data_IF_949412436057
#
_entry.id   IF_949412436057
#
_cell.length_a   1.000
_cell.length_b   1.000
_cell.length_c   1.000
_cell.angle_alpha   90.00
_cell.angle_beta   90.00
_cell.angle_gamma   90.00
#
_symmetry.space_group_name_H-M   'P 1'
#
loop_
_entity.id
_entity.type
_entity.pdbx_description
1 polymer ?
#
# COMPACT_ATOMS: atom_id res chain seq x y z
N UNK A 1 -18.36 8.58 -54.35
CA UNK A 1 -18.79 9.75 -54.08
C UNK A 1 -18.46 9.78 -52.42
N UNK A 2 -17.74 10.38 -51.69
CA UNK A 2 -16.67 11.95 -51.70
C UNK A 2 -15.93 11.71 -50.96
N UNK A 3 -14.18 12.41 -51.77
CA UNK A 3 -12.92 12.00 -50.79
C UNK A 3 -12.85 13.78 -50.52
N UNK A 4 -12.89 13.59 -48.85
CA UNK A 4 -11.58 14.96 -48.47
C UNK A 4 -10.45 14.50 -47.64
N UNK A 5 -9.37 14.78 -48.26
CA UNK A 5 -8.31 14.89 -47.42
C UNK A 5 -8.44 16.37 -46.88
N UNK A 6 -7.91 16.87 -45.62
CA UNK A 6 -7.27 18.48 -45.23
C UNK A 6 -5.91 18.42 -44.87
N UNK A 7 -5.23 19.52 -45.28
CA UNK A 7 -3.60 19.56 -45.24
C UNK A 7 -3.40 20.77 -44.17
N UNK A 8 -2.47 20.80 -43.48
CA UNK A 8 -1.78 21.51 -42.52
C UNK A 8 -1.57 22.97 -43.53
N UNK A 9 -1.52 24.34 -42.75
CA UNK A 9 -0.40 25.05 -43.31
C UNK A 9 -0.37 26.30 -42.11
N UNK A 10 0.50 27.05 -42.28
CA UNK A 10 1.72 27.46 -41.35
C UNK A 10 2.03 29.25 -42.05
N UNK A 11 2.29 30.13 -40.79
CA UNK A 11 2.93 31.17 -41.03
C UNK A 11 2.26 32.08 -39.66
N UNK A 12 2.76 32.85 -38.90
CA UNK A 12 4.35 33.58 -39.02
C UNK A 12 4.29 35.01 -39.69
N UNK A 13 3.98 36.03 -38.84
CA UNK A 13 4.69 37.22 -38.60
C UNK A 13 3.76 38.46 -37.90
N UNK A 14 4.19 39.18 -37.14
CA UNK A 14 5.50 40.11 -36.69
C UNK A 14 5.09 41.39 -36.18
N UNK A 15 6.79 41.85 -35.71
CA UNK A 15 7.07 42.80 -34.62
C UNK A 15 5.86 43.95 -34.42
N UNK A 16 6.13 44.64 -33.53
CA UNK A 16 6.41 45.91 -33.22
C UNK A 16 5.64 46.06 -31.57
N UNK A 17 6.42 47.28 -30.39
CA UNK A 17 7.71 47.75 -30.42
C UNK A 17 7.64 49.50 -29.93
N UNK A 18 8.41 49.22 -28.62
CA UNK A 18 8.93 50.20 -27.84
C UNK A 18 7.86 50.78 -26.47
N UNK A 19 7.72 50.88 -25.49
CA UNK A 19 9.07 51.34 -24.19
C UNK A 19 9.40 52.56 -24.00
N UNK A 20 8.96 52.75 -23.01
CA UNK A 20 9.55 54.12 -22.03
C UNK A 20 9.33 54.22 -20.21
N UNK A 21 9.98 55.06 -19.93
CA UNK A 21 10.08 54.89 -18.35
C UNK A 21 11.34 56.20 -18.15
N UNK A 22 11.71 56.95 -16.99
CA UNK A 22 10.72 56.79 -15.78
C UNK A 22 10.09 57.90 -15.60
N UNK A 23 10.04 58.27 -14.03
CA UNK A 23 10.47 60.02 -13.48
C UNK A 23 9.90 59.52 -11.75
N UNK A 24 10.46 60.35 -11.05
CA UNK A 24 10.21 60.12 -9.62
C UNK A 24 9.19 60.77 -8.44
N UNK A 25 9.22 60.34 -7.49
CA UNK A 25 8.40 61.45 -6.19
C UNK A 25 8.56 60.93 -4.96
N UNK A 26 8.21 61.83 -4.22
CA UNK A 26 8.38 62.03 -2.75
C UNK A 26 7.28 62.70 -1.76
N UNK A 27 7.19 62.79 -0.43
CA UNK A 27 7.32 62.26 0.66
C UNK A 27 6.87 61.71 1.39
N UNK A 28 6.65 61.27 2.71
CA UNK A 28 7.57 62.07 3.88
C UNK A 28 7.74 60.26 5.04
N UNK A 29 9.13 60.17 6.37
CA UNK A 29 9.17 60.49 6.86
C UNK A 29 8.27 60.86 8.12
N UNK A 30 8.24 59.99 9.33
CA UNK A 30 8.00 59.97 10.39
C UNK A 30 8.68 59.76 11.00
N UNK A 31 9.36 60.11 12.22
CA UNK A 31 10.51 59.80 13.01
C UNK A 31 10.00 59.91 14.97
N UNK A 32 10.07 59.08 15.57
CA UNK A 32 10.04 59.02 17.07
C UNK A 32 10.97 58.53 18.23
N UNK A 33 12.22 59.13 17.81
CA UNK A 33 13.34 58.47 19.03
C UNK A 33 13.12 59.18 19.97
N UNK A 34 13.50 58.24 21.43
CA UNK A 34 13.50 58.38 22.64
C UNK A 34 14.42 57.44 23.52
N UNK A 35 15.75 57.55 23.04
CA UNK A 35 17.04 56.98 24.65
C UNK A 35 16.29 56.24 25.15
N UNK A 36 17.26 55.26 25.50
CA UNK A 36 18.38 54.75 25.69
C UNK A 36 18.87 54.87 27.04
N UNK A 37 19.66 53.62 27.43
CA UNK A 37 20.41 53.57 28.27
C UNK A 37 21.53 52.79 28.63
N UNK A 38 22.72 52.43 28.89
CA UNK A 38 23.63 51.23 28.87
C UNK A 38 23.66 50.69 29.74
N UNK A 39 24.22 49.16 29.31
CA UNK A 39 24.46 48.18 30.93
C UNK A 39 24.48 47.11 30.55
N UNK A 40 25.70 47.02 30.75
CA UNK A 40 27.07 45.87 30.02
C UNK A 40 26.77 44.57 30.87
N UNK A 41 26.56 43.10 30.23
CA UNK A 41 26.96 41.94 30.56
C UNK A 41 26.99 41.01 29.58
N UNK A 42 28.39 40.46 29.41
CA UNK A 42 28.30 39.65 28.26
C UNK A 42 28.42 38.18 29.56
N UNK A 43 26.96 37.24 29.62
CA UNK A 43 27.04 36.19 29.35
C UNK A 43 26.34 34.96 28.49
N UNK A 44 26.26 34.34 27.43
CA UNK A 44 25.82 33.54 26.54
C UNK A 44 25.95 32.69 26.77
N UNK A 45 24.62 31.69 27.33
CA UNK A 45 25.15 30.34 27.76
C UNK A 45 24.17 29.87 26.98
N UNK A 46 24.74 28.73 26.41
CA UNK A 46 23.76 27.53 25.30
C UNK A 46 22.92 27.53 26.41
N UNK A 47 21.60 27.70 26.12
CA UNK A 47 20.51 26.58 26.45
C UNK A 47 19.02 27.01 25.82
N UNK A 48 19.09 26.01 24.41
CA UNK A 48 18.12 26.17 23.54
C UNK A 48 16.80 25.34 24.13
N UNK A 49 16.01 25.34 25.22
CA UNK A 49 14.77 24.97 25.64
C UNK A 49 14.20 24.74 24.68
N UNK A 50 14.03 23.14 24.31
CA UNK A 50 12.60 22.90 23.84
C UNK A 50 11.08 22.27 24.77
N UNK A 51 10.29 23.74 24.16
CA UNK A 51 9.27 24.02 25.46
C UNK A 51 8.45 22.81 24.58
N UNK A 52 8.03 22.10 26.28
CA UNK A 52 7.33 20.26 26.02
C UNK A 52 6.03 21.19 26.61
N UNK A 53 4.94 21.50 25.53
CA UNK A 53 3.51 21.28 25.13
C UNK A 53 2.80 20.34 25.88
N UNK A 54 3.03 20.37 27.05
CA UNK A 54 2.22 18.93 28.12
C UNK A 54 1.35 19.34 28.72
N UNK A 55 -0.48 19.23 28.66
CA UNK A 55 -1.12 19.46 29.67
C UNK A 55 -1.53 21.16 29.63
N UNK A 56 -2.41 20.76 28.37
CA UNK A 56 -3.13 22.14 28.41
C UNK A 56 -4.76 21.23 27.44
N UNK A 57 -5.38 20.45 27.43
CA UNK A 57 -6.09 20.15 27.40
C UNK A 57 -6.99 19.03 28.50
N UNK A 58 -8.61 19.14 28.90
CA UNK A 58 -9.18 18.82 29.91
C UNK A 58 -10.21 18.32 29.41
N UNK A 59 -10.60 17.25 28.70
CA UNK A 59 -12.16 17.28 28.61
C UNK A 59 -12.98 17.71 27.75
N UNK A 60 -12.78 16.88 26.32
CA UNK A 60 -13.68 17.42 24.75
C UNK A 60 -13.74 16.09 24.45
N UNK A 61 -15.13 15.71 23.28
CA UNK A 61 -15.25 14.79 22.69
C UNK A 61 -14.29 14.10 21.30
N UNK A 62 -13.88 15.31 20.97
CA UNK A 62 -12.82 15.12 19.92
C UNK A 62 -11.54 14.42 20.01
N UNK A 63 -11.29 13.59 20.11
CA UNK A 63 -10.27 12.86 19.34
C UNK A 63 -9.36 13.08 18.60
N UNK A 64 -8.35 13.38 18.50
CA UNK A 64 -7.76 13.89 17.21
C UNK A 64 -7.86 12.09 15.89
N UNK A 65 -7.63 12.83 14.75
CA UNK A 65 -8.15 11.96 13.91
C UNK A 65 -6.18 10.87 13.45
N UNK A 66 -6.10 9.65 13.67
CA UNK A 66 -5.19 9.32 13.52
C UNK A 66 -4.67 9.47 12.20
N UNK A 67 -3.20 9.63 11.85
CA UNK A 67 -2.54 10.09 10.28
C UNK A 67 -1.58 8.96 10.24
N UNK A 68 -0.93 8.06 9.40
CA UNK A 68 -0.30 7.57 8.57
C UNK A 68 0.07 8.12 7.27
N UNK A 69 1.90 8.00 7.30
CA UNK A 69 2.44 8.30 6.15
C UNK A 69 2.45 7.44 5.52
N UNK A 70 2.04 7.20 4.10
CA UNK A 70 2.21 6.21 3.27
C UNK A 70 3.18 6.83 1.80
N UNK A 71 3.92 5.97 1.53
CA UNK A 71 4.51 6.25 0.13
C UNK A 71 4.08 5.23 -0.86
N UNK A 72 4.24 6.40 -2.13
CA UNK A 72 3.80 5.88 -3.40
C UNK A 72 4.14 5.84 -4.66
N UNK A 73 4.50 4.71 -5.62
CA UNK A 73 5.03 4.78 -6.84
C UNK A 73 3.83 4.33 -7.37
N UNK A 74 3.67 5.61 -8.61
CA UNK A 74 2.24 5.31 -9.54
C UNK A 74 2.88 5.61 -10.96
N UNK A 75 2.42 4.83 -11.73
CA UNK A 75 2.78 4.30 -13.35
C UNK A 75 1.70 4.92 -13.80
N UNK A 76 0.23 5.67 -13.09
CA UNK A 76 -0.75 6.75 -14.17
C UNK A 76 -0.15 7.90 -14.50
N UNK A 77 -0.46 7.86 -15.55
CA UNK A 77 0.38 9.84 -16.19
C UNK A 77 0.14 10.65 -15.39
N UNK A 78 1.36 10.97 -15.01
CA UNK A 78 1.59 12.05 -14.41
C UNK A 78 1.12 11.87 -12.80
N UNK A 79 1.52 10.94 -12.38
CA UNK A 79 1.23 9.98 -10.52
C UNK A 79 -0.22 10.06 -9.98
N UNK A 80 -0.92 11.04 -10.69
CA UNK A 80 -2.36 11.31 -10.29
C UNK A 80 -3.37 10.50 -10.59
N UNK A 81 -4.73 10.48 -10.55
CA UNK A 81 -5.78 9.77 -10.73
C UNK A 81 -6.38 9.21 -11.88
N UNK A 82 -5.28 9.16 -12.83
CA UNK A 82 -5.31 8.95 -14.08
C UNK A 82 -5.46 7.23 -14.52
N UNK A 83 -6.25 7.05 -15.42
CA UNK A 83 -6.68 5.80 -15.74
C UNK A 83 -5.92 5.86 -17.40
N UNK A 84 -4.84 6.68 -17.50
CA UNK A 84 -3.97 6.37 -18.61
C UNK A 84 -2.27 6.00 -18.04
N UNK A 85 -1.36 5.09 -18.83
CA UNK A 85 -0.19 5.00 -18.51
C UNK A 85 0.85 5.53 -18.58
N UNK A 86 1.88 6.23 -17.74
CA UNK A 86 2.82 7.40 -17.79
C UNK A 86 3.75 6.30 -18.83
N UNK A 87 4.46 7.48 -20.22
CA UNK A 87 4.90 7.07 -21.02
C UNK A 87 6.39 6.08 -21.07
N UNK A 88 6.31 4.80 -21.25
CA UNK A 88 7.85 3.91 -20.74
C UNK A 88 7.03 3.30 -19.70
N UNK A 89 5.91 3.27 -19.29
CA UNK A 89 5.49 3.02 -17.66
C UNK A 89 6.31 3.04 -16.82
N UNK A 90 7.03 4.39 -16.50
CA UNK A 90 7.57 5.23 -15.24
C UNK A 90 6.70 5.23 -14.16
N UNK A 91 7.84 5.00 -13.00
CA UNK A 91 6.90 5.20 -11.55
C UNK A 91 7.14 6.85 -11.22
N UNK A 92 6.29 7.27 -10.86
CA UNK A 92 5.93 9.15 -10.19
C UNK A 92 5.81 8.35 -8.88
N UNK A 93 6.62 9.28 -7.96
CA UNK A 93 6.55 8.89 -6.94
C UNK A 93 6.15 10.32 -5.81
N UNK A 94 4.98 9.53 -5.00
CA UNK A 94 5.18 10.50 -3.86
C UNK A 94 5.39 10.09 -2.38
N UNK A 95 4.56 10.87 -2.08
CA UNK A 95 4.66 10.95 -0.20
C UNK A 95 3.29 11.50 0.23
N UNK A 96 2.16 10.61 0.78
CA UNK A 96 0.77 10.90 1.20
C UNK A 96 0.38 11.01 2.54
N UNK A 97 -0.17 12.25 3.53
CA UNK A 97 -0.09 12.04 4.46
C UNK A 97 -1.87 11.54 4.93
N UNK A 98 -2.00 10.17 5.33
CA UNK A 98 -4.35 10.21 4.91
C UNK A 98 -4.26 10.15 6.49
N UNK A 99 -5.35 10.56 6.82
CA UNK A 99 -6.04 10.28 8.06
C UNK A 99 -6.92 9.77 8.30
N UNK A 100 -7.14 8.60 9.13
CA UNK A 100 -8.24 7.63 9.63
C UNK A 100 -9.24 8.44 10.60
N UNK A 101 -10.78 8.37 10.39
CA UNK A 101 -11.65 9.24 11.54
C UNK A 101 -11.05 8.62 13.13
N UNK A 102 -11.34 9.39 14.32
CA UNK A 102 -11.54 8.75 15.62
C UNK A 102 -12.66 7.87 15.80
N UNK A 103 -13.60 7.67 15.06
CA UNK A 103 -14.87 6.42 15.01
C UNK A 103 -14.75 5.34 13.89
N UNK A 104 -13.15 5.30 13.40
CA UNK A 104 -12.95 4.46 12.48
C UNK A 104 -13.46 2.71 12.66
N UNK A 105 -14.25 2.22 12.08
CA UNK A 105 -14.87 0.83 12.35
C UNK A 105 -13.70 -0.01 11.40
N UNK A 106 -13.38 -1.24 12.17
CA UNK A 106 -12.67 -2.05 11.33
C UNK A 106 -12.88 -2.66 9.95
N UNK A 107 -12.36 -2.59 9.05
CA UNK A 107 -13.05 -3.29 7.52
C UNK A 107 -13.46 -2.08 6.80
N UNK A 108 -14.51 -1.06 6.62
CA UNK A 108 -14.57 -0.17 6.39
C UNK A 108 -13.56 1.18 5.64
N UNK A 109 -13.82 2.01 4.64
CA UNK A 109 -13.60 3.09 4.15
C UNK A 109 -13.89 4.25 4.16
N UNK A 110 -14.37 5.25 5.10
CA UNK A 110 -15.29 6.09 5.55
C UNK A 110 -15.17 6.93 4.08
N UNK A 111 -16.25 6.83 3.74
CA UNK A 111 -16.05 8.19 2.14
C UNK A 111 -17.14 9.16 2.36
N UNK A 112 -17.25 10.61 2.07
CA UNK A 112 -18.52 11.15 2.02
C UNK A 112 -19.28 10.30 0.88
N UNK A 113 -20.53 10.41 1.52
CA UNK A 113 -21.60 10.34 0.69
C UNK A 113 -21.98 11.41 -0.47
N UNK A 114 -21.35 12.53 -0.22
CA UNK A 114 -21.30 14.05 -0.99
C UNK A 114 -20.62 14.89 -0.33
N UNK A 115 -20.08 15.82 -1.38
CA UNK A 115 -19.67 16.53 -0.95
C UNK A 115 -18.05 16.91 -0.73
N UNK A 116 -17.17 17.28 0.22
CA UNK A 116 -15.51 16.87 0.39
C UNK A 116 -15.67 16.15 1.42
N UNK A 117 -14.44 15.76 1.39
CA UNK A 117 -14.17 14.58 2.72
C UNK A 117 -13.69 15.29 3.97
N UNK A 118 -13.96 14.72 4.96
CA UNK A 118 -14.24 15.63 6.46
C UNK A 118 -13.34 14.66 7.62
N UNK A 119 -12.16 14.80 7.84
CA UNK A 119 -10.82 13.92 8.73
C UNK A 119 -11.53 13.53 9.93
N UNK A 120 -12.79 14.16 10.78
CA UNK A 120 -13.34 13.92 11.79
C UNK A 120 -14.48 12.49 11.65
N UNK A 121 -14.84 12.15 10.36
CA UNK A 121 -15.28 11.32 9.69
C UNK A 121 -15.45 10.49 8.61
N UNK A 122 -14.22 11.06 7.60
CA UNK A 122 -13.87 10.30 6.34
C UNK A 122 -12.55 9.66 6.66
N UNK A 123 -12.03 8.95 5.62
CA UNK A 123 -10.47 9.00 5.42
C UNK A 123 -10.20 9.97 4.48
N UNK A 124 -8.92 10.54 4.64
CA UNK A 124 -9.07 11.53 3.85
C UNK A 124 -7.52 11.52 3.68
N UNK A 125 -6.97 12.69 2.59
CA UNK A 125 -5.45 12.91 2.62
C UNK A 125 -5.78 14.58 2.90
N UNK A 126 -4.49 14.54 4.17
CA UNK A 126 -3.87 15.23 4.95
C UNK A 126 -3.13 16.89 3.86
N UNK A 127 -2.25 15.55 3.63
CA UNK A 127 -1.06 16.18 2.72
C UNK A 127 -0.76 15.02 1.26
N UNK A 128 0.13 15.74 0.48
CA UNK A 128 0.44 15.25 -0.62
C UNK A 128 1.76 15.96 -1.21
N UNK A 129 2.80 15.17 -1.50
CA UNK A 129 4.20 15.89 -1.85
C UNK A 129 4.71 14.45 -2.85
N UNK A 130 4.86 15.21 -4.17
CA UNK A 130 5.40 14.49 -5.31
C UNK A 130 6.97 14.97 -4.76
N UNK A 131 7.66 13.08 -5.02
CA UNK A 131 9.06 12.91 -5.28
C UNK A 131 9.92 12.70 -6.17
N UNK A 132 10.87 13.50 -6.30
CA UNK A 132 11.74 12.82 -7.53
C UNK A 132 12.89 10.91 -6.64
N UNK A 133 13.38 10.22 -7.28
CA UNK A 133 13.51 9.31 -7.50
C UNK A 133 14.50 8.91 -5.99
N UNK A 134 15.57 10.02 -6.15
CA UNK A 134 16.29 10.00 -5.10
C UNK A 134 15.91 11.08 -3.73
N UNK A 135 14.64 11.58 -3.58
CA UNK A 135 13.75 11.78 -2.57
C UNK A 135 13.27 10.75 -1.83
N UNK A 136 12.33 10.14 -2.64
CA UNK A 136 11.85 8.99 -2.65
C UNK A 136 12.56 8.07 -1.76
N UNK A 137 13.70 7.28 -1.89
CA UNK A 137 14.73 7.01 -1.21
C UNK A 137 15.44 7.05 -0.03
N UNK A 138 15.63 9.17 -0.24
CA UNK A 138 16.29 9.59 1.45
C UNK A 138 14.89 9.48 1.71
N UNK A 139 13.79 9.68 2.16
CA UNK A 139 12.89 9.71 2.85
C UNK A 139 12.09 8.45 3.11
N UNK A 140 12.47 7.50 2.25
CA UNK A 140 12.25 6.17 3.05
C UNK A 140 13.27 5.54 3.63
N UNK A 141 13.98 6.02 3.69
CA UNK A 141 15.59 5.52 4.71
C UNK A 141 15.61 6.64 5.98
N UNK A 142 14.85 7.65 5.82
CA UNK A 142 14.62 8.36 7.05
C UNK A 142 13.52 7.83 7.98
N UNK A 143 12.57 7.49 7.16
CA UNK A 143 11.12 7.04 7.86
C UNK A 143 11.75 5.60 8.97
N UNK A 144 12.82 4.59 7.49
CA UNK A 144 12.92 3.85 8.65
C UNK A 144 14.33 3.14 9.94
N UNK A 145 15.13 4.64 9.72
CA UNK A 145 15.97 5.02 11.32
C UNK A 145 15.48 5.40 12.26
N UNK A 146 16.33 4.65 12.96
CA UNK A 146 15.71 4.61 14.14
C UNK A 146 14.57 3.42 14.59
N UNK A 147 14.19 2.80 13.60
CA UNK A 147 13.03 1.62 14.00
C UNK A 147 13.85 0.24 14.45
N UNK A 148 13.48 -0.54 15.12
CA UNK A 148 13.81 -1.96 15.54
C UNK A 148 12.61 -3.18 15.08
N UNK A 149 13.41 -4.29 14.53
CA UNK A 149 12.56 -5.69 14.47
C UNK A 149 11.48 -5.06 13.73
N UNK A 150 10.21 -5.53 13.38
CA UNK A 150 9.52 -5.36 12.48
C UNK A 150 8.77 -3.93 12.15
N UNK A 151 8.64 -3.00 12.90
CA UNK A 151 8.92 -1.80 12.37
C UNK A 151 10.09 -1.00 11.48
N UNK A 152 10.86 -1.73 11.13
CA UNK A 152 11.77 -1.42 9.87
C UNK A 152 11.09 -2.24 8.78
N UNK A 153 10.21 -3.15 8.57
CA UNK A 153 9.53 -3.79 7.50
C UNK A 153 8.60 -2.91 6.87
N UNK A 154 9.01 -3.20 5.08
CA UNK A 154 8.21 -2.67 4.86
C UNK A 154 6.56 -3.26 3.78
N UNK A 155 5.71 -2.85 3.88
CA UNK A 155 4.55 -2.87 3.59
C UNK A 155 4.05 -2.82 1.80
N UNK A 156 4.43 -3.32 0.82
CA UNK A 156 4.48 -2.83 -0.44
C UNK A 156 2.67 -3.94 -0.85
N UNK A 157 1.88 -2.75 -0.90
CA UNK A 157 0.63 -3.12 -1.37
C UNK A 157 0.22 -2.80 -3.26
N UNK A 158 -0.65 -3.73 -3.67
CA UNK A 158 -0.89 -3.81 -5.15
C UNK A 158 -2.35 -4.18 -4.80
N UNK A 159 -3.23 -3.14 -6.08
CA UNK A 159 -4.72 -2.52 -5.84
C UNK A 159 -5.12 -4.21 -7.20
N UNK A 160 -6.59 -4.28 -6.83
CA UNK A 160 -6.62 -4.83 -8.56
C UNK A 160 -7.31 -4.13 -9.07
N UNK A 161 -8.22 -4.70 -9.96
CA UNK A 161 -8.89 -3.93 -11.63
C UNK A 161 -10.15 -2.89 -10.12
N UNK A 162 -10.56 -2.04 -11.14
CA UNK A 162 -11.59 -0.92 -11.34
C UNK A 162 -11.06 -0.41 -9.83
N UNK A 163 -9.95 -0.30 -9.60
CA UNK A 163 -10.05 0.64 -8.62
C UNK A 163 -9.10 2.32 -8.79
N UNK A 164 -9.36 3.53 -7.90
CA UNK A 164 -8.78 4.50 -8.29
C UNK A 164 -7.40 4.63 -7.70
N UNK A 165 -6.89 6.06 -7.17
CA UNK A 165 -6.13 5.92 -6.83
C UNK A 165 -6.46 6.56 -5.21
N UNK A 166 -7.28 6.68 -5.11
CA UNK A 166 -7.86 7.39 -4.21
C UNK A 166 -8.69 5.92 -3.06
N UNK A 167 -8.88 5.18 -3.47
CA UNK A 167 -9.57 3.60 -2.88
C UNK A 167 -8.32 2.72 -2.94
N UNK A 168 -7.12 3.06 -3.58
CA UNK A 168 -5.87 2.21 -3.10
C UNK A 168 -5.22 2.57 -2.19
N UNK A 169 -5.23 4.32 -1.89
CA UNK A 169 -4.23 4.82 -1.37
C UNK A 169 -5.00 4.56 0.45
N UNK A 170 -6.74 4.91 0.67
CA UNK A 170 -7.50 4.62 1.48
C UNK A 170 -7.99 3.03 1.87
N UNK A 171 -7.58 1.91 1.34
CA UNK A 171 -7.55 0.75 1.67
C UNK A 171 -6.45 0.48 1.81
N UNK A 172 -4.89 1.03 1.44
CA UNK A 172 -3.69 0.91 2.47
C UNK A 172 -3.81 1.61 4.11
N UNK A 173 -4.49 2.59 3.91
CA UNK A 173 -4.48 3.40 5.14
C UNK A 173 -5.36 2.44 6.15
N UNK A 174 -6.24 1.71 5.92
CA UNK A 174 -7.45 0.89 6.63
C UNK A 174 -6.78 -0.08 6.75
N UNK A 175 -6.19 -1.24 5.62
CA UNK A 175 -4.91 -2.28 6.17
C UNK A 175 -3.89 -1.95 7.37
N UNK A 176 -3.30 -0.85 7.23
CA UNK A 176 -2.00 -0.71 8.12
C UNK A 176 -3.02 -0.26 9.54
N UNK A 177 -4.19 0.30 9.79
CA UNK A 177 -4.40 0.72 10.90
C UNK A 177 -5.01 -0.53 11.54
N UNK A 178 -5.92 -1.50 10.80
CA UNK A 178 -6.79 -2.09 11.39
C UNK A 178 -5.77 -3.67 11.66
N UNK A 179 -4.74 -4.26 10.56
CA UNK A 179 -3.33 -5.19 10.63
C UNK A 179 -2.42 -4.93 11.85
N UNK A 180 -2.91 -3.66 12.78
CA UNK A 180 -2.12 -3.08 14.00
C UNK A 180 -0.68 -2.77 12.56
N UNK A 181 -0.46 -2.92 11.82
CA UNK A 181 1.32 -2.70 11.49
C UNK A 181 2.00 -1.43 11.42
N UNK A 182 3.39 -1.38 12.10
CA UNK A 182 4.03 -0.65 12.39
C UNK A 182 5.28 -0.30 12.00
N UNK A 183 5.21 -1.09 10.25
CA UNK A 183 6.46 -0.73 9.58
C UNK A 183 6.24 0.69 8.78
N UNK A 184 6.71 0.56 7.66
CA UNK A 184 6.11 1.26 6.12
C UNK A 184 5.23 1.13 5.61
N UNK A 185 4.80 1.28 5.50
CA UNK A 185 3.80 1.31 4.17
C UNK A 185 4.22 2.03 2.73
N UNK A 186 3.73 1.13 1.80
CA UNK A 186 4.08 1.44 0.16
C UNK A 186 2.95 0.99 -0.50
N UNK A 187 2.07 2.08 -1.22
CA UNK A 187 1.19 2.07 -2.43
C UNK A 187 2.14 1.60 -3.44
N UNK A 188 2.39 0.39 -4.14
CA UNK A 188 2.21 0.64 -5.97
C UNK A 188 0.74 0.38 -6.71
N UNK A 189 0.63 1.67 -7.53
CA UNK A 189 -0.31 1.73 -8.11
C UNK A 189 -0.50 1.85 -9.52
N UNK A 190 -1.33 1.31 -10.41
CA UNK A 190 -1.05 1.34 -11.89
C UNK A 190 -2.35 1.47 -12.40
N UNK A 191 -2.33 2.12 -13.55
CA UNK A 191 -3.50 2.60 -14.70
C UNK A 191 -4.75 1.56 -14.59
N UNK A 192 -5.78 1.16 -13.53
CA UNK A 192 -6.64 0.40 -13.60
C UNK A 192 -7.70 1.48 -13.84
N UNK A 193 -8.56 1.11 -15.37
CA UNK A 193 -9.66 1.94 -15.55
C UNK A 193 -10.90 1.71 -14.78
N UNK A 194 -11.49 2.27 -14.27
CA UNK A 194 -12.78 2.46 -13.40
C UNK A 194 -13.80 1.98 -14.35
N UNK A 195 -13.87 0.78 -15.55
CA UNK A 195 -15.29 0.17 -16.36
C UNK A 195 -14.84 -1.42 -16.52
N UNK A 196 -15.77 -1.96 -16.11
CA UNK A 196 -15.99 -3.55 -16.59
C UNK A 196 -15.44 -4.04 -18.39
N UNK A 197 -15.84 -2.95 -19.43
CA UNK A 197 -15.23 -3.10 -20.54
C UNK A 197 -13.70 -3.13 -20.94
N UNK A 198 -12.90 -2.50 -20.06
CA UNK A 198 -11.28 -2.30 -20.23
C UNK A 198 -10.46 -3.37 -19.79
N UNK A 199 -11.28 -4.23 -18.98
CA UNK A 199 -10.01 -5.20 -18.01
C UNK A 199 -8.90 -6.10 -19.18
N UNK A 200 -8.94 -6.13 -20.37
CA UNK A 200 -7.85 -6.60 -21.30
C UNK A 200 -6.91 -5.37 -20.92
N UNK A 201 -7.62 -3.97 -21.71
CA UNK A 201 -6.15 -2.81 -21.52
C UNK A 201 -5.50 -2.47 -19.98
N UNK A 202 -6.54 -3.33 -18.87
CA UNK A 202 -6.14 -2.96 -18.10
C UNK A 202 -4.97 -4.03 -17.23
N UNK A 203 -5.33 -5.26 -17.95
CA UNK A 203 -3.94 -6.03 -18.03
C UNK A 203 -3.12 -6.28 -18.48
N UNK A 204 -3.21 -5.54 -19.76
CA UNK A 204 -1.95 -5.15 -20.81
C UNK A 204 -1.28 -3.85 -19.90
N UNK A 205 -1.80 -2.53 -18.87
CA UNK A 205 -1.41 -1.73 -18.65
C UNK A 205 -0.69 -2.20 -17.20
N UNK A 206 -1.41 -3.10 -16.67
CA UNK A 206 -0.52 -3.67 -15.07
C UNK A 206 0.64 -4.26 -15.80
N UNK A 207 0.49 -5.28 -16.61
CA UNK A 207 1.92 -5.92 -17.46
C UNK A 207 2.60 -5.16 -17.50
N UNK A 208 2.40 -4.40 -18.33
CA UNK A 208 3.21 -3.00 -18.50
C UNK A 208 3.91 -2.05 -17.27
N UNK A 209 3.13 -2.28 -15.88
CA UNK A 209 3.69 -1.46 -14.73
C UNK A 209 5.14 -2.23 -14.42
N UNK A 210 5.36 -3.82 -14.34
CA UNK A 210 5.97 -4.88 -14.15
C UNK A 210 7.02 -4.60 -13.50
N UNK A 211 7.97 -4.02 -14.51
CA UNK A 211 9.53 -3.37 -14.80
C UNK A 211 9.50 -2.44 -13.70
N UNK A 212 8.49 -1.30 -13.74
CA UNK A 212 8.45 -0.54 -12.72
C UNK A 212 8.11 -0.95 -11.13
N UNK A 213 7.37 -2.00 -10.94
CA UNK A 213 7.04 -2.65 -10.18
C UNK A 213 8.49 -3.10 -9.51
N UNK A 214 9.44 -4.01 -10.10
CA UNK A 214 10.49 -4.73 -10.06
C UNK A 214 11.28 -3.94 -9.28
N UNK A 215 11.66 -2.53 -10.36
CA UNK A 215 12.74 -1.37 -10.05
C UNK A 215 12.29 -0.82 -8.28
N UNK A 216 10.97 -0.80 -7.70
CA UNK A 216 10.63 0.08 -7.13
C UNK A 216 10.96 -1.23 -5.92
N UNK A 217 10.61 -2.36 -5.97
CA UNK A 217 11.01 -3.69 -4.95
C UNK A 217 11.99 -3.69 -4.62
N UNK A 218 13.17 -3.54 -5.67
CA UNK A 218 14.96 -3.23 -5.82
C UNK A 218 15.48 -2.06 -5.24
N UNK A 219 14.88 -0.80 -5.26
CA UNK A 219 14.98 0.23 -4.69
C UNK A 219 14.74 0.10 -2.44
N UNK A 220 13.33 -0.58 -2.72
CA UNK A 220 13.15 -0.52 -1.11
C UNK A 220 14.21 -1.58 -0.77
N UNK A 221 14.77 -2.70 -0.94
CA UNK A 221 15.20 -3.74 -0.75
C UNK A 221 16.33 -3.37 -0.20
N UNK A 222 17.17 -1.85 -1.66
CA UNK A 222 18.36 -1.68 -1.25
C UNK A 222 18.91 -0.38 -0.28
N UNK A 223 17.25 -0.03 0.17
CA UNK A 223 17.29 0.86 1.51
C UNK A 223 17.90 0.73 2.89
N UNK A 224 18.90 1.44 3.31
CA UNK A 224 19.59 1.49 4.43
C UNK A 224 18.67 1.01 5.39
N UNK A 225 18.95 0.17 6.70
CA UNK A 225 18.00 -0.68 7.94
C UNK A 225 17.12 -0.73 7.62
N UNK A 226 16.19 -1.02 5.92
CA UNK A 226 15.19 -2.08 6.04
C UNK A 226 14.86 -3.11 6.58
N UNK A 227 13.82 -3.87 6.70
CA UNK A 227 13.92 -4.53 7.83
C UNK A 227 13.51 -5.99 6.17
N UNK A 228 12.63 -6.84 6.45
CA UNK A 228 11.41 -7.51 5.38
C UNK A 228 11.10 -6.10 4.31
N UNK A 229 10.94 -6.91 2.58
CA UNK A 229 9.81 -6.39 2.15
C UNK A 229 8.45 -7.46 1.83
N UNK A 230 7.21 -7.27 2.68
CA UNK A 230 6.14 -7.81 2.51
C UNK A 230 5.38 -7.39 1.25
N UNK A 231 4.73 -7.99 0.58
CA UNK A 231 3.78 -7.77 -0.36
C UNK A 231 2.35 -8.26 -0.09
N UNK A 232 1.39 -7.54 0.01
CA UNK A 232 -0.14 -7.38 -0.12
C UNK A 232 -0.58 -7.40 -1.47
N UNK A 233 -1.34 -8.40 -2.10
CA UNK A 233 -1.98 -7.84 -3.32
C UNK A 233 -2.94 -8.35 -3.43
N UNK A 234 -4.12 -7.54 -4.27
CA UNK A 234 -5.68 -7.97 -4.54
C UNK A 234 -5.51 -7.94 -5.72
N UNK A 235 -6.64 -9.39 -6.52
CA UNK A 235 -7.04 -9.44 -7.74
C UNK A 235 -5.77 -9.72 -8.92
N UNK A 236 -6.04 -8.73 -9.60
CA UNK A 236 -5.50 -8.26 -10.43
C UNK A 236 -4.26 -7.83 -10.27
N UNK A 237 -3.46 -7.73 -9.39
CA UNK A 237 -2.23 -7.11 -8.74
C UNK A 237 -1.59 -8.28 -8.33
N UNK A 238 -2.49 -9.23 -8.00
CA UNK A 238 -1.75 -10.81 -7.41
C UNK A 238 -0.75 -10.91 -9.52
N UNK A 239 -1.75 -10.89 -9.99
CA UNK A 239 -1.05 -11.43 -11.26
C UNK A 239 0.26 -10.50 -11.87
N UNK A 240 -0.20 -9.21 -11.49
CA UNK A 240 1.79 -8.39 -11.48
C UNK A 240 2.27 -8.60 -10.48
N UNK A 241 2.37 -8.61 -9.58
CA UNK A 241 3.33 -8.81 -8.50
C UNK A 241 3.84 -10.30 -8.31
N UNK A 242 3.04 -11.70 -9.15
CA UNK A 242 3.34 -12.80 -9.30
C UNK A 242 4.31 -12.86 -10.51
N UNK A 243 4.60 -11.71 -11.94
CA UNK A 243 5.17 -12.22 -13.08
C UNK A 243 6.26 -10.81 -12.28
N UNK A 244 6.20 -9.56 -11.45
CA UNK A 244 7.23 -9.09 -11.15
C UNK A 244 8.11 -10.05 -9.89
N UNK A 245 7.80 -10.63 -9.21
CA UNK A 245 8.49 -11.81 -8.31
C UNK A 245 9.39 -12.94 -9.51
N UNK A 246 8.63 -13.31 -10.28
CA UNK A 246 8.98 -14.71 -11.20
C UNK A 246 10.29 -13.94 -12.44
N UNK A 247 10.32 -12.43 -12.64
CA UNK A 247 11.23 -11.54 -13.07
C UNK A 247 12.23 -11.23 -12.31
N UNK A 248 12.17 -11.06 -11.30
CA UNK A 248 13.07 -10.87 -10.03
C UNK A 248 14.10 -12.43 -9.82
N UNK A 249 13.00 -13.72 -9.74
CA UNK A 249 13.83 -15.04 -9.94
C UNK A 249 14.77 -15.05 -11.10
N UNK A 250 13.95 -14.46 -12.20
CA UNK A 250 15.09 -15.29 -13.51
C UNK A 250 16.02 -14.05 -13.57
N UNK A 251 16.03 -13.03 -12.74
CA UNK A 251 17.55 -11.48 -12.49
C UNK A 251 18.25 -11.93 -11.54
N UNK A 252 18.24 -12.81 -10.91
CA UNK A 252 19.32 -13.85 -10.01
C UNK A 252 18.73 -13.46 -8.31
N UNK A 253 17.45 -12.67 -8.51
CA UNK A 253 16.94 -12.06 -6.93
C UNK A 253 15.93 -12.19 -6.61
N UNK A 254 15.73 -13.88 -6.31
CA UNK A 254 14.48 -14.72 -6.30
C UNK A 254 13.48 -14.26 -5.14
N UNK A 255 14.81 -13.74 -4.00
CA UNK A 255 14.07 -12.72 -2.44
C UNK A 255 14.26 -11.74 -2.53
N UNK A 256 14.61 -11.35 -3.15
CA UNK A 256 14.99 -9.52 -2.64
C UNK A 256 16.34 -9.33 -2.47
N UNK A 257 16.95 -10.38 -2.47
CA UNK A 257 18.91 -10.27 -1.99
C UNK A 257 18.26 -10.08 -0.33
N UNK A 258 17.85 -11.87 -0.16
CA UNK A 258 17.12 -11.95 1.49
C UNK A 258 16.17 -10.77 2.17
N UNK A 259 16.02 -10.08 1.37
CA UNK A 259 14.73 -9.05 1.57
C UNK A 259 13.42 -9.54 1.52
N UNK A 260 12.60 -10.25 0.71
CA UNK A 260 11.29 -10.79 0.79
C UNK A 260 10.72 -11.29 1.75
N UNK A 261 9.68 -10.56 2.63
CA UNK A 261 8.87 -10.78 3.37
C UNK A 261 8.07 -12.19 3.20
N UNK A 262 6.86 -12.07 3.99
CA UNK A 262 5.38 -12.59 3.43
C UNK A 262 5.13 -12.02 2.21
N UNK A 263 4.29 -12.89 1.09
CA UNK A 263 3.55 -12.75 0.00
C UNK A 263 2.23 -13.10 0.31
N UNK A 264 1.39 -12.05 0.35
CA UNK A 264 -0.27 -12.26 0.50
C UNK A 264 -1.03 -11.70 -0.89
N UNK A 265 -1.78 -12.81 -1.24
CA UNK A 265 -2.29 -13.04 -2.27
C UNK A 265 -4.07 -12.84 -2.36
N UNK A 266 -4.71 -11.58 -1.92
CA UNK A 266 -6.49 -11.84 -2.07
C UNK A 266 -6.64 -11.77 -3.19
N UNK A 267 -7.76 -13.19 -3.43
CA UNK A 267 -8.65 -13.50 -4.10
C UNK A 267 -7.79 -13.05 -5.68
N UNK A 268 -7.10 -14.24 -5.67
CA UNK A 268 -6.22 -13.87 -6.99
C UNK A 268 -6.76 -14.25 -8.13
N UNK A 269 -6.60 -13.43 -9.51
CA UNK A 269 -7.20 -13.83 -10.94
C UNK A 269 -6.05 -14.14 -11.05
N UNK A 270 -5.21 -15.29 -11.14
CA UNK A 270 -4.13 -15.17 -12.18
C UNK A 270 -4.60 -16.88 -12.42
N UNK A 271 -3.94 -17.81 -13.45
CA UNK A 271 -4.64 -19.24 -13.99
C UNK A 271 -3.65 -19.97 -12.90
N UNK A 272 -4.00 -20.80 -12.45
CA UNK A 272 -3.47 -22.24 -11.62
C UNK A 272 -2.20 -22.94 -12.32
N UNK A 273 -2.14 -23.18 -13.65
CA UNK A 273 -1.30 -23.44 -14.41
C UNK A 273 0.37 -22.32 -14.63
N UNK A 274 -0.29 -21.33 -14.89
CA UNK A 274 0.58 -20.34 -14.87
C UNK A 274 1.13 -20.14 -13.34
N UNK A 275 -0.04 -19.91 -12.53
CA UNK A 275 0.88 -19.79 -11.36
C UNK A 275 1.62 -20.74 -10.56
N UNK A 276 1.67 -22.09 -10.65
CA UNK A 276 2.53 -23.18 -11.05
C UNK A 276 3.81 -22.98 -11.58
N UNK A 277 3.97 -22.55 -12.43
CA UNK A 277 5.13 -22.24 -13.16
C UNK A 277 5.88 -20.82 -12.66
N UNK A 278 5.34 -19.66 -12.03
CA UNK A 278 5.23 -19.25 -11.44
C UNK A 278 6.35 -19.33 -10.12
N UNK A 279 5.28 -19.57 -9.25
CA UNK A 279 5.91 -20.36 -7.62
C UNK A 279 6.82 -21.32 -7.67
N UNK A 280 6.91 -21.84 -8.93
CA UNK A 280 8.37 -23.43 -8.80
C UNK A 280 9.17 -22.36 -9.39
N UNK A 281 9.24 -21.19 -9.02
CA UNK A 281 10.86 -20.26 -8.58
C UNK A 281 11.05 -19.74 -7.60
N UNK A 282 10.18 -19.51 -6.64
CA UNK A 282 9.95 -18.70 -5.72
C UNK A 282 10.03 -19.67 -3.96
N UNK A 283 10.25 -19.35 -3.26
CA UNK A 283 10.25 -19.92 -1.81
C UNK A 283 8.99 -20.01 -1.92
N UNK A 284 7.95 -20.89 -1.95
CA UNK A 284 6.52 -21.36 -1.46
C UNK A 284 6.03 -20.78 0.04
N UNK A 285 6.41 -21.22 0.59
CA UNK A 285 6.66 -21.07 1.99
C UNK A 285 6.45 -19.34 2.74
N UNK A 286 6.72 -18.55 1.96
CA UNK A 286 6.82 -16.83 2.09
C UNK A 286 5.31 -16.69 1.22
N UNK A 287 4.68 -17.54 0.62
CA UNK A 287 3.58 -17.07 0.27
C UNK A 287 2.22 -17.87 1.17
N UNK A 288 0.78 -16.59 0.85
CA UNK A 288 -0.17 -17.03 1.63
C UNK A 288 -1.78 -16.42 1.01
N UNK A 289 -2.06 -17.72 0.28
CA UNK A 289 -3.13 -17.40 -0.99
C UNK A 289 -4.48 -17.47 0.27
N UNK A 290 -5.59 -16.32 -0.01
CA UNK A 290 -7.01 -15.98 0.35
C UNK A 290 -7.90 -16.28 -0.56
N UNK A 291 -8.65 -16.99 -0.83
CA UNK A 291 -9.60 -17.66 -1.87
C UNK A 291 -11.31 -17.48 -1.28
N UNK A 292 -12.04 -17.15 -1.89
CA UNK A 292 -13.77 -16.98 -1.72
C UNK A 292 -14.22 -17.89 -2.69
N UNK A 293 -14.99 -18.91 -2.21
CA UNK A 293 -16.07 -20.14 -3.08
C UNK A 293 -17.34 -18.57 -3.46
N UNK A 294 -17.28 -18.89 -4.96
CA UNK A 294 -18.26 -18.19 -5.64
C UNK A 294 -17.89 -16.43 -5.63
N UNK A 295 -16.45 -16.15 -5.91
CA UNK A 295 -16.43 -15.03 -6.17
C UNK A 295 -17.05 -14.98 -7.73
N UNK A 296 -17.78 -13.86 -7.82
CA UNK A 296 -18.63 -14.57 -9.70
C UNK A 296 -17.55 -13.50 -10.50
N UNK A 297 -16.83 -12.56 -9.92
CA UNK A 297 -15.69 -11.77 -10.40
C UNK A 297 -14.89 -12.90 -11.24
N UNK A 298 -14.62 -13.24 -11.00
CA UNK A 298 -13.51 -14.85 -11.60
C UNK A 298 -14.45 -15.47 -13.17
N UNK A 299 -15.51 -15.23 -12.95
CA UNK A 299 -16.07 -16.19 -13.77
C UNK A 299 -15.89 -15.11 -15.48
N UNK A 300 -16.01 -13.68 -15.31
CA UNK A 300 -16.03 -12.94 -16.16
C UNK A 300 -14.32 -12.96 -17.00
N UNK A 301 -13.50 -13.52 -16.18
CA UNK A 301 -11.69 -13.62 -16.55
C UNK A 301 -12.17 -15.25 -16.90
N UNK A 302 -12.67 -15.95 -16.63
CA UNK A 302 -12.56 -17.52 -17.28
C UNK A 302 -13.46 -17.90 -18.17
N UNK A 303 -15.01 -16.62 -18.84
CA UNK A 303 -15.25 -17.04 -20.04
C UNK A 303 -14.74 -16.60 -21.81
N UNK A 304 -13.23 -16.47 -20.79
CA UNK A 304 -12.48 -16.07 -22.64
C UNK A 304 -11.78 -16.91 -22.49
N UNK A 305 -10.88 -17.62 -21.81
CA UNK A 305 -9.54 -18.53 -21.35
C UNK A 305 -9.74 -19.87 -21.02
N UNK A 306 -10.56 -20.44 -20.49
CA UNK A 306 -11.34 -22.09 -20.74
C UNK A 306 -10.41 -22.32 -19.39
N UNK A 307 -9.02 -21.96 -18.91
CA UNK A 307 -8.72 -22.25 -17.67
C UNK A 307 -9.17 -22.26 -15.90
N UNK A 308 -8.52 -22.78 -15.16
CA UNK A 308 -8.89 -22.66 -13.64
C UNK A 308 -8.28 -21.46 -12.85
N UNK A 309 -8.98 -20.88 -12.46
CA UNK A 309 -8.15 -19.14 -11.58
C UNK A 309 -7.73 -19.87 -10.37
N UNK A 310 -6.52 -19.19 -9.93
CA UNK A 310 -5.85 -19.75 -8.55
C UNK A 310 -7.30 -19.64 -7.29
N UNK A 311 -7.88 -18.32 -6.82
CA UNK A 311 -8.80 -17.69 -6.38
C UNK A 311 -10.10 -18.50 -6.22
N UNK A 312 -10.33 -19.38 -7.23
CA UNK A 312 -11.75 -20.57 -7.22
C UNK A 312 -11.09 -21.89 -7.16
N UNK A 313 -10.05 -22.33 -6.12
CA UNK A 313 -9.78 -23.82 -5.55
C UNK A 313 -11.07 -23.65 -4.18
N UNK A 314 -11.52 -24.54 -3.89
CA UNK A 314 -12.09 -24.76 -3.06
C UNK A 314 -11.62 -25.34 -2.01
N UNK A 315 -11.41 -24.99 -0.69
CA UNK A 315 -11.00 -26.09 0.03
C UNK A 315 -11.27 -27.34 0.52
N UNK A 316 -12.64 -26.86 0.83
CA UNK A 316 -13.58 -28.30 0.73
C UNK A 316 -13.37 -29.69 -0.54
N UNK A 317 -12.74 -29.48 -1.01
CA UNK A 317 -12.86 -30.55 -2.26
C UNK A 317 -11.39 -31.38 -1.77
N UNK A 318 -12.03 -32.00 -2.04
CA UNK A 318 -10.23 -33.29 -1.86
C UNK A 318 -9.56 -33.32 -2.85
N UNK A 319 -10.11 -33.03 -4.13
CA UNK A 319 -9.12 -32.49 -5.31
C UNK A 319 -8.16 -31.26 -5.49
N UNK A 320 -9.02 -30.05 -4.30
CA UNK A 320 -8.44 -29.00 -4.69
C UNK A 320 -7.12 -29.06 -3.25
N UNK A 321 -7.50 -29.95 -2.14
CA UNK A 321 -6.30 -30.24 -1.14
C UNK A 321 -5.39 -30.83 -1.39
N UNK A 322 -5.72 -31.50 -2.25
CA UNK A 322 -4.17 -31.92 -2.96
C UNK A 322 -3.80 -31.49 -3.98
N UNK A 323 -3.95 -30.54 -4.52
CA UNK A 323 -3.54 -29.58 -5.51
C UNK A 323 -2.65 -28.34 -4.50
N UNK A 324 -3.72 -27.94 -3.34
CA UNK A 324 -3.11 -26.75 -2.34
C UNK A 324 -2.20 -27.45 -2.04
N UNK A 325 -1.50 -28.61 -1.30
CA UNK A 325 -0.77 -29.17 -0.46
C UNK A 325 0.59 -29.19 -1.49
N UNK A 326 0.05 -29.55 -2.50
CA UNK A 326 1.17 -29.44 -3.60
C UNK A 326 1.99 -28.43 -4.04
N UNK A 327 1.45 -26.92 -3.88
CA UNK A 327 1.84 -25.95 -4.38
C UNK A 327 2.66 -25.42 -3.16
N UNK A 328 2.61 -25.95 -1.57
CA UNK A 328 3.52 -25.52 -0.81
C UNK A 328 3.31 -24.55 -0.21
N UNK A 329 2.41 -23.19 -0.76
CA UNK A 329 1.88 -22.05 0.03
C UNK A 329 0.74 -22.12 1.00
N UNK A 330 0.94 -21.29 1.88
CA UNK A 330 -0.25 -21.52 2.94
C UNK A 330 -1.47 -20.96 2.29
N UNK A 331 -2.98 -21.78 2.16
CA UNK A 331 -3.96 -20.89 1.51
C UNK A 331 -5.15 -21.16 2.53
N UNK A 332 -5.99 -19.97 2.68
CA UNK A 332 -6.92 -19.77 4.04
C UNK A 332 -8.13 -19.46 3.08
N UNK A 333 -9.14 -19.99 3.24
CA UNK A 333 -10.79 -19.72 3.17
C UNK A 333 -11.48 -18.70 3.76
N UNK A 334 -11.90 -17.98 2.98
CA UNK A 334 -12.71 -16.28 3.28
C UNK A 334 -13.62 -16.31 2.86
N UNK A 335 -14.62 -17.41 2.70
CA UNK A 335 -15.88 -17.10 1.91
C UNK A 335 -16.82 -17.21 2.84
N UNK A 336 -16.23 -17.52 4.17
CA UNK A 336 -17.52 -16.97 5.31
C UNK A 336 -17.28 -15.75 5.66
N UNK A 337 -16.77 -14.96 4.99
CA UNK A 337 -16.58 -12.98 5.32
C UNK A 337 -17.07 -12.39 4.05
N UNK A 338 -17.52 -13.43 3.27
CA UNK A 338 -18.30 -12.82 1.21
C UNK A 338 -19.91 -12.82 1.87
N UNK A 339 -20.58 -11.97 2.37
CA UNK A 339 -21.42 -11.99 2.64
C UNK A 339 -22.15 -10.89 1.53
N UNK A 340 -22.51 -10.90 0.53
CA UNK A 340 -23.24 -10.07 -0.69
C UNK A 340 -22.71 -10.43 -1.78
N UNK A 341 -23.68 -9.22 -2.68
CA UNK A 341 -23.22 -9.40 -4.34
C UNK A 341 -22.10 -8.86 -4.66
N UNK A 342 -20.76 -8.47 -3.96
CA UNK A 342 -19.75 -7.89 -4.14
C UNK A 342 -18.60 -8.58 -3.85
N UNK A 343 -18.46 -9.84 -4.10
CA UNK A 343 -17.49 -10.83 -3.56
C UNK A 343 -15.92 -10.23 -3.70
N UNK A 344 -15.86 -9.73 -4.25
CA UNK A 344 -14.18 -9.42 -4.84
C UNK A 344 -13.77 -8.59 -3.51
N UNK A 345 -13.90 -7.65 -3.39
CA UNK A 345 -13.69 -6.44 -2.18
C UNK A 345 -13.07 -6.65 -0.58
N UNK A 346 -13.73 -8.03 -0.47
CA UNK A 346 -13.98 -9.03 0.82
C UNK A 346 -12.90 -8.73 1.78
N UNK A 347 -11.96 -9.54 1.60
CA UNK A 347 -10.50 -9.73 1.90
C UNK A 347 -10.57 -8.55 2.84
N UNK A 348 -10.44 -7.43 2.67
CA UNK A 348 -10.06 -6.21 3.53
C UNK A 348 -10.99 -5.47 4.13
N UNK A 349 -12.48 -5.19 4.00
CA UNK A 349 -13.60 -5.39 4.52
C UNK A 349 -14.02 -6.26 5.67
N UNK A 350 -12.96 -7.50 5.79
CA UNK A 350 -13.36 -8.84 7.31
C UNK A 350 -12.49 -8.50 8.02
N UNK A 351 -12.45 -7.73 9.29
CA UNK A 351 -11.55 -7.56 10.06
C UNK A 351 -10.89 -8.84 10.73
N UNK A 352 -11.31 -10.10 10.33
CA UNK A 352 -10.92 -11.32 10.92
C UNK A 352 -9.38 -11.63 9.45
N UNK A 353 -9.68 -10.82 8.58
CA UNK A 353 -8.63 -11.33 7.37
C UNK A 353 -7.86 -10.55 7.63
N UNK A 354 -8.10 -9.09 7.87
CA UNK A 354 -7.33 -8.05 8.29
C UNK A 354 -6.32 -8.08 9.46
N UNK A 355 -6.81 -9.10 10.39
CA UNK A 355 -6.14 -9.30 11.66
C UNK A 355 -4.77 -10.47 11.31
N UNK A 356 -5.48 -11.53 10.46
CA UNK A 356 -5.11 -12.49 9.71
C UNK A 356 -3.57 -11.92 8.98
N UNK A 357 -3.94 -10.89 8.01
CA UNK A 357 -2.68 -10.19 7.11
C UNK A 357 -1.50 -9.87 7.99
N UNK A 358 -2.38 -9.18 9.23
CA UNK A 358 -1.32 -8.32 10.46
C UNK A 358 -0.37 -9.46 11.07
N UNK A 359 -1.38 -10.19 11.77
CA UNK A 359 -0.09 -11.28 12.03
C UNK A 359 0.74 -11.86 11.46
N UNK A 360 0.30 -12.41 10.36
CA UNK A 360 1.10 -12.93 9.19
C UNK A 360 2.84 -11.77 8.93
N UNK A 361 2.16 -10.09 8.84
CA UNK A 361 3.51 -9.38 8.81
C UNK A 361 4.28 -8.71 10.54
N UNK A 362 3.26 -9.38 11.46
CA UNK A 362 3.79 -9.23 12.28
C UNK A 362 4.51 -10.06 13.41
N UNK A 363 5.00 -11.20 12.43
CA UNK A 363 5.44 -12.74 12.52
C UNK A 363 7.54 -12.42 12.88
N UNK A 364 7.60 -12.34 13.55
CA UNK A 364 9.07 -12.13 13.98
C UNK A 364 9.89 -12.79 13.47
N UNK A 365 10.89 -11.87 12.31
CA UNK A 365 12.09 -13.12 11.97
C UNK A 365 13.23 -13.16 13.15
N UNK A 366 12.83 -13.43 14.04
CA UNK A 366 13.77 -14.32 14.87
C UNK A 366 14.42 -13.15 16.33
N UNK A 367 14.02 -12.10 16.12
CA UNK A 367 14.79 -10.68 17.11
C UNK A 367 13.60 -10.07 17.99
N UNK A 368 13.70 -9.43 18.99
CA UNK A 368 12.71 -9.21 20.33
C UNK A 368 12.13 -8.00 20.11
N UNK A 369 10.73 -7.66 20.17
CA UNK A 369 10.16 -6.31 19.85
C UNK A 369 10.22 -5.87 21.46
N UNK A 370 11.01 -4.30 21.46
CA UNK A 370 11.09 -3.16 22.48
C UNK A 370 10.15 -2.00 21.37
N UNK A 371 9.43 -1.29 22.11
CA UNK A 371 8.92 -0.27 21.84
C UNK A 371 10.17 1.06 21.73
N UNK A 372 10.20 1.68 20.25
CA UNK A 372 10.55 3.33 20.07
C UNK A 372 10.04 4.16 20.15
N UNK A 373 9.75 5.37 20.35
CA UNK A 373 9.22 6.61 19.77
C UNK A 373 8.99 7.08 18.10
N UNK A 374 8.13 7.10 17.80
CA UNK A 374 8.07 6.91 15.82
C UNK A 374 8.10 8.58 16.34
N UNK A 375 8.86 8.77 15.57
CA UNK A 375 9.56 10.62 15.17
C UNK A 375 8.72 11.30 13.82
N UNK A 376 7.36 11.04 13.56
CA UNK A 376 6.69 11.24 12.99
C UNK A 376 5.18 10.94 12.74
N UNK A 377 5.00 9.86 13.08
CA UNK A 377 3.41 9.76 13.13
C UNK A 377 2.49 9.66 15.28
N UNK A 378 1.80 10.41 15.00
CA UNK A 378 0.96 10.56 16.38
C UNK A 378 0.02 9.58 16.26
N UNK A 379 0.98 8.45 16.79
CA UNK A 379 0.63 7.55 17.83
C UNK A 379 -0.29 7.17 19.49
N UNK A 380 -0.47 8.38 20.16
CA UNK A 380 -0.68 8.88 20.87
C UNK A 380 -2.65 8.50 20.71
N UNK A 381 -2.73 8.59 19.69
CA UNK A 381 -4.39 8.21 19.36
C UNK A 381 -4.45 7.85 18.37
N UNK A 382 -4.15 6.35 18.05
CA UNK A 382 -4.83 4.99 17.32
C UNK A 382 -6.05 4.82 17.57
N UNK A 383 -6.49 4.71 16.45
CA UNK A 383 -7.87 4.67 16.93
C UNK A 383 -7.89 2.88 16.98
N UNK A 384 -8.53 2.37 18.84
CA UNK A 384 -8.89 1.55 19.34
C UNK A 384 -10.09 0.33 18.57
N UNK A 385 -9.81 -0.05 17.38
CA UNK A 385 -10.71 -0.20 16.41
C UNK A 385 -11.37 -1.36 16.77
N UNK A 386 -12.48 -1.59 18.16
CA UNK A 386 -13.35 -2.12 18.55
C UNK A 386 -12.74 -3.77 18.25
N UNK A 387 -11.67 -3.87 19.43
CA UNK A 387 -10.89 -4.92 19.20
C UNK A 387 -11.23 -5.91 18.20
N UNK A 388 -10.44 -6.89 17.11
CA UNK A 388 -10.60 -8.01 16.43
C UNK A 388 -10.54 -9.05 17.41
N UNK A 389 -11.34 -9.82 17.77
CA UNK A 389 -11.89 -10.64 18.51
C UNK A 389 -11.87 -11.73 17.64
N UNK A 390 -10.57 -12.16 16.97
CA UNK A 390 -11.06 -13.02 15.91
C UNK A 390 -9.85 -14.10 16.55
N UNK A 391 -10.64 -15.91 16.50
CA UNK A 391 -9.67 -16.73 16.19
C UNK A 391 -8.90 -16.70 15.06
N UNK A 392 -7.49 -16.70 14.92
CA UNK A 392 -6.34 -16.71 13.68
C UNK A 392 -7.52 -17.89 12.80
N UNK A 393 -7.52 -17.97 11.35
CA UNK A 393 -7.95 -19.01 10.38
C UNK A 393 -6.92 -19.47 10.10
N UNK A 394 -7.24 -21.09 10.26
CA UNK A 394 -5.95 -22.09 10.28
C UNK A 394 -5.71 -22.01 8.52
N UNK A 395 -4.53 -22.34 8.43
CA UNK A 395 -4.19 -22.79 7.09
C UNK A 395 -4.85 -23.59 6.58
N UNK A 396 -5.41 -24.25 5.12
CA UNK A 396 -6.01 -25.48 5.10
C UNK A 396 -5.33 -26.49 5.10
N UNK A 397 -5.54 -27.62 5.57
CA UNK A 397 -5.08 -28.81 5.99
C UNK A 397 -4.09 -28.82 7.25
N UNK A 398 -3.96 -27.82 7.90
CA UNK A 398 -3.02 -27.97 9.01
C UNK A 398 -3.41 -29.00 10.49
N UNK A 399 -5.00 -29.61 10.46
CA UNK A 399 -5.72 -30.54 11.23
C UNK A 399 -4.59 -31.91 11.24
N UNK A 400 -4.38 -32.26 9.74
CA UNK A 400 -4.17 -33.46 9.56
C UNK A 400 -2.52 -33.80 10.19
N UNK A 401 -1.67 -32.83 10.52
CA UNK A 401 -0.61 -32.93 11.07
C UNK A 401 -0.56 -32.58 12.76
N UNK A 402 -1.51 -32.41 13.11
CA UNK A 402 -1.78 -32.80 14.88
C UNK A 402 -2.12 -34.41 15.33
N UNK A 403 -2.92 -34.86 14.69
CA UNK A 403 -3.42 -36.44 14.66
C UNK A 403 -2.23 -37.12 14.66
N UNK A 404 -1.42 -36.98 13.41
CA UNK A 404 -0.34 -37.70 12.83
C UNK A 404 0.88 -38.08 14.04
N UNK A 405 0.66 -37.32 15.15
CA UNK A 405 1.58 -37.55 16.36
C UNK A 405 1.16 -37.93 17.76
N UNK A 406 -0.37 -38.25 17.29
CA UNK A 406 -0.36 -39.51 18.58
C UNK A 406 -0.96 -40.45 18.66
N UNK A 407 -0.98 -41.09 17.41
CA UNK A 407 -1.08 -42.50 17.04
C UNK A 407 0.27 -43.07 17.01
N UNK A 408 1.47 -42.68 16.89
CA UNK A 408 2.75 -43.20 16.90
C UNK A 408 3.40 -43.60 18.12
N UNK A 409 2.49 -44.51 19.30
CA UNK A 409 2.85 -44.74 20.36
C UNK A 409 3.57 -46.26 20.66
N UNK A 410 4.53 -46.85 20.68
CA UNK A 410 4.87 -48.36 20.31
C UNK A 410 4.42 -49.06 21.52
N UNK A 411 3.57 -50.17 21.38
CA UNK A 411 2.89 -51.30 22.48
C UNK A 411 4.19 -52.17 22.53
N UNK A 412 4.78 -51.74 23.74
CA UNK A 412 6.06 -52.93 23.86
C UNK A 412 5.27 -54.01 24.25
N UNK A 413 6.26 -55.49 24.42
CA UNK A 413 5.48 -56.54 24.81
C UNK A 413 5.80 -56.40 26.48
#
# INVERSE_FOLDING_TARGET
MIVRKITANFALLGLLGSGLAPLSGCSTVGVAEASSNLGSNMHNSFSGGVANVGGMFSGGPDRPAYSTRIFIASTRKGGTHSTELTPGAEARYSLDTITVPPGHEAGDVERPNWGSPDPSRHIAVASHSALEDNEFKSQLAAQISGRVGVSRDVLVYVHGFNTSLDDARFRLAQLVVDGNFTGVPVLFTWPSKSALLAYGADKESATASRDAYLKLLNDIAATPGVGRVHILAHSMGTWLTMETLREAALSGSPDLNGRLGQVLLAAPDIDLSVFKQQIARLDASRFSVFVSKGDRALQLSAGLQGDRRLGSLDPGSDRDRELIEKLGVGVYDISSFSSGLIGHDNYANAPQVVSQIGARLSTPSGEASQAVIDAGADRSVRPDPKMITASDLPPVGADGAAQAKTDAAPQAK
#
